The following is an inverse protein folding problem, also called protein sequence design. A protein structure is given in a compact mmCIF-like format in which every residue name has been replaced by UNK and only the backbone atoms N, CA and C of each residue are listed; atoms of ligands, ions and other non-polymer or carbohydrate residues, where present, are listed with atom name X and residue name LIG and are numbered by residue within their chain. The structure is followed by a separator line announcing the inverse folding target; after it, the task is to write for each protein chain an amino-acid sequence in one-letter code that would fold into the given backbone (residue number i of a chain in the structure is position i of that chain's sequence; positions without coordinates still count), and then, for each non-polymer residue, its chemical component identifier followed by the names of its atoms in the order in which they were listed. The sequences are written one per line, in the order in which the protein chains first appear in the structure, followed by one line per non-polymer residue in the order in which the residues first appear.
data_IF_947422958416
#
_entry.id   IF_947422958416
#
_cell.length_a   1.000
_cell.length_b   1.000
_cell.length_c   1.000
_cell.angle_alpha   90.00
_cell.angle_beta   90.00
_cell.angle_gamma   90.00
#
_symmetry.space_group_name_H-M   'P 1'
#
loop_
_entity.id
_entity.type
_entity.pdbx_description
1 polymer ?
#
# COMPACT_ATOMS: atom_id res chain seq x y z
N UNK A 1 -2.58 -6.42 2.13
CA UNK A 1 -3.31 -7.21 1.10
C UNK A 1 -4.82 -6.17 1.00
N UNK A 2 -5.74 -6.38 -0.22
CA UNK A 2 -6.92 -5.74 0.07
C UNK A 2 -7.81 -6.07 0.80
N UNK A 3 -7.51 -8.02 0.73
CA UNK A 3 -8.38 -8.92 1.14
C UNK A 3 -8.29 -8.77 3.15
N UNK A 4 -7.03 -7.91 2.92
CA UNK A 4 -6.74 -8.17 5.01
C UNK A 4 -7.26 -6.69 5.29
N UNK A 5 -7.74 -5.94 4.49
CA UNK A 5 -8.88 -4.94 4.73
C UNK A 5 -9.91 -5.49 5.55
N UNK A 6 -10.62 -6.13 4.10
CA UNK A 6 -11.86 -6.64 4.40
C UNK A 6 -11.49 -7.68 5.55
N UNK A 7 -10.80 -8.67 5.75
CA UNK A 7 -11.02 -9.15 7.30
C UNK A 7 -10.90 -8.43 8.50
N UNK A 8 -10.48 -7.54 8.35
CA UNK A 8 -10.78 -6.74 9.30
C UNK A 8 -12.22 -6.12 9.87
N UNK A 9 -12.59 -5.63 8.54
CA UNK A 9 -14.04 -5.26 8.50
C UNK A 9 -14.76 -6.09 8.65
N UNK A 10 -14.72 -7.15 8.34
CA UNK A 10 -15.81 -7.97 8.34
C UNK A 10 -15.62 -8.56 9.63
N UNK A 11 -14.41 -9.18 10.72
CA UNK A 11 -14.30 -9.20 12.10
C UNK A 11 -14.95 -8.09 12.37
N UNK A 12 -14.92 -6.92 12.22
CA UNK A 12 -15.76 -5.66 12.97
C UNK A 12 -17.24 -6.11 13.33
N UNK A 13 -18.00 -6.48 12.11
CA UNK A 13 -19.56 -6.20 11.80
C UNK A 13 -19.35 -7.48 12.79
N UNK A 14 -18.78 -8.75 12.79
CA UNK A 14 -19.24 -10.21 13.95
C UNK A 14 -18.69 -9.34 15.00
N UNK A 15 -17.78 -8.44 15.06
CA UNK A 15 -17.38 -8.35 17.29
C UNK A 15 -18.53 -7.48 17.29
N UNK A 16 -19.03 -6.30 16.44
CA UNK A 16 -19.88 -5.56 16.91
C UNK A 16 -20.98 -6.09 17.53
N UNK A 17 -21.79 -6.49 16.11
CA UNK A 17 -23.10 -7.85 16.67
C UNK A 17 -23.13 -8.53 17.99
N UNK A 18 -21.80 -9.28 18.27
CA UNK A 18 -21.42 -9.91 19.42
C UNK A 18 -21.25 -8.79 20.68
N UNK A 19 -20.96 -8.08 20.68
CA UNK A 19 -21.42 -6.73 21.92
C UNK A 19 -22.31 -6.03 21.88
N UNK A 20 -23.26 -5.87 21.01
CA UNK A 20 -24.55 -5.64 20.79
C UNK A 20 -25.65 -6.60 21.33
N UNK A 21 -25.22 -7.89 21.40
CA UNK A 21 -25.84 -8.86 21.95
C UNK A 21 -25.81 -9.52 23.64
N UNK A 22 -24.57 -9.10 24.40
CA UNK A 22 -24.19 -8.90 25.27
C UNK A 22 -25.00 -7.41 26.15
N UNK A 23 -24.72 -6.66 25.18
CA UNK A 23 -25.37 -5.41 25.82
C UNK A 23 -26.84 -5.27 25.98
N UNK A 24 -27.81 -6.14 25.20
CA UNK A 24 -29.55 -6.37 24.99
C UNK A 24 -29.70 -7.81 25.72
N UNK A 25 -28.45 -8.03 26.94
CA UNK A 25 -28.91 -9.15 27.07
C UNK A 25 -29.51 -10.62 26.07
N UNK A 26 -29.48 -10.54 24.52
CA UNK A 26 -29.52 -11.64 23.71
C UNK A 26 -28.91 -12.34 23.83
N UNK A 27 -29.28 -13.67 22.93
CA UNK A 27 -28.15 -14.90 22.48
C UNK A 27 -27.93 -14.57 21.20
N UNK A 28 -28.39 -13.69 20.38
CA UNK A 28 -28.10 -13.42 18.71
C UNK A 28 -27.05 -13.23 18.65
N UNK A 29 -26.06 -14.01 18.18
CA UNK A 29 -24.27 -13.00 18.58
C UNK A 29 -24.05 -13.96 16.65
N UNK A 30 -25.24 -14.04 16.07
CA UNK A 30 -24.78 -14.55 14.96
C UNK A 30 -24.93 -12.91 14.02
N UNK A 31 -24.42 -13.23 12.87
CA UNK A 31 -24.47 -12.22 11.63
C UNK A 31 -24.71 -13.62 10.28
N UNK A 32 -25.99 -12.90 9.48
CA UNK A 32 -26.51 -14.14 8.46
C UNK A 32 -25.35 -13.87 7.51
N UNK A 33 -25.48 -15.02 6.69
CA UNK A 33 -24.74 -15.22 5.50
C UNK A 33 -24.68 -13.74 4.04
N UNK A 34 -26.41 -13.50 3.69
CA UNK A 34 -26.90 -12.55 3.03
C UNK A 34 -26.43 -11.25 3.93
N UNK A 35 -26.42 -10.74 5.25
CA UNK A 35 -25.56 -9.56 5.61
C UNK A 35 -24.47 -9.52 5.75
N UNK A 36 -23.66 -9.91 5.53
CA UNK A 36 -21.91 -10.70 5.27
C UNK A 36 -21.82 -9.90 3.95
N UNK A 37 -22.50 -10.95 2.70
CA UNK A 37 -22.18 -10.64 1.14
C UNK A 37 -22.60 -9.17 1.11
N UNK A 38 -23.68 -8.76 1.24
CA UNK A 38 -24.24 -7.03 1.46
C UNK A 38 -23.38 -6.33 2.02
N UNK A 39 -22.41 -6.42 3.09
CA UNK A 39 -21.64 -5.55 3.39
C UNK A 39 -20.38 -5.70 2.91
N UNK A 40 -20.20 -6.72 1.94
CA UNK A 40 -18.66 -6.78 1.08
C UNK A 40 -19.17 -6.11 -0.11
N UNK A 41 -20.55 -5.94 -0.12
CA UNK A 41 -20.97 -5.64 -1.89
C UNK A 41 -19.99 -6.02 -2.99
N UNK A 42 -19.38 -4.96 -3.82
CA UNK A 42 -18.79 -5.72 -4.79
C UNK A 42 -17.45 -6.80 -4.35
N UNK A 43 -17.26 -7.05 -3.19
CA UNK A 43 -16.39 -7.75 -2.84
C UNK A 43 -17.08 -9.49 -2.34
N UNK A 44 -18.27 -9.06 -2.38
CA UNK A 44 -19.12 -10.45 -2.14
C UNK A 44 -18.94 -11.40 -3.06
N UNK A 45 -18.12 -11.68 -4.22
CA UNK A 45 -17.36 -12.66 -5.15
C UNK A 45 -16.24 -13.37 -4.40
N UNK A 46 -15.52 -13.01 -3.56
CA UNK A 46 -14.19 -12.73 -2.92
C UNK A 46 -14.25 -13.32 -0.76
N UNK A 47 -15.71 -13.56 -0.84
CA UNK A 47 -16.45 -13.58 0.40
C UNK A 47 -15.74 -15.04 0.94
N UNK A 48 -15.46 -16.37 0.22
CA UNK A 48 -14.80 -17.17 0.12
C UNK A 48 -13.31 -17.13 0.94
N UNK A 49 -12.54 -16.19 0.13
CA UNK A 49 -10.82 -16.17 0.01
C UNK A 49 -10.87 -15.40 1.96
N UNK A 50 -11.88 -14.35 1.84
CA UNK A 50 -11.63 -13.08 3.25
C UNK A 50 -12.25 -14.46 4.05
N UNK A 51 -13.50 -15.27 4.14
CA UNK A 51 -13.46 -16.12 5.67
C UNK A 51 -12.52 -17.10 5.33
N UNK A 52 -11.86 -17.85 4.61
CA UNK A 52 -10.93 -19.11 4.59
C UNK A 52 -10.18 -18.65 6.23
N UNK A 53 -9.41 -17.62 5.84
CA UNK A 53 -8.10 -17.83 6.94
C UNK A 53 -8.90 -17.15 8.17
N UNK A 54 -9.80 -17.02 8.35
CA UNK A 54 -10.99 -16.43 9.80
C UNK A 54 -11.46 -17.71 10.14
N UNK A 55 -11.64 -18.53 9.38
CA UNK A 55 -12.21 -20.21 9.75
C UNK A 55 -10.96 -21.13 9.95
N UNK A 56 -9.76 -20.89 9.37
CA UNK A 56 -8.74 -21.72 9.61
C UNK A 56 -8.06 -21.48 10.70
N UNK A 57 -8.06 -20.04 11.22
CA UNK A 57 -6.99 -20.02 12.39
C UNK A 57 -8.27 -19.64 13.85
N UNK A 58 -9.47 -19.85 13.83
CA UNK A 58 -10.56 -20.06 14.19
C UNK A 58 -11.30 -18.61 15.07
N UNK A 59 -10.83 -17.95 14.17
CA UNK A 59 -11.14 -16.32 14.73
C UNK A 59 -12.82 -15.96 14.34
N UNK A 60 -13.41 -16.79 13.40
CA UNK A 60 -14.79 -17.07 13.31
C UNK A 60 -15.55 -18.18 13.29
N UNK A 61 -16.45 -18.75 13.62
CA UNK A 61 -17.04 -20.12 13.51
C UNK A 61 -18.54 -19.74 12.74
N UNK A 62 -18.77 -20.81 12.17
CA UNK A 62 -20.39 -20.77 11.74
C UNK A 62 -21.52 -21.19 12.46
N UNK A 63 -22.43 -20.31 12.48
CA UNK A 63 -23.69 -21.13 13.08
C UNK A 63 -24.66 -21.12 12.37
N UNK A 64 -25.20 -22.27 12.83
CA UNK A 64 -26.35 -22.84 12.36
C UNK A 64 -27.44 -23.67 13.71
N UNK A 65 -28.34 -22.71 13.69
CA UNK A 65 -29.78 -22.57 14.39
C UNK A 65 -30.81 -22.05 13.94
N UNK A 66 -32.08 -22.97 13.64
CA UNK A 66 -33.11 -22.37 13.58
C UNK A 66 -33.33 -21.86 12.31
N UNK A 67 -32.52 -22.34 10.85
CA UNK A 67 -32.57 -21.75 9.78
C UNK A 67 -31.73 -20.41 9.84
N UNK A 68 -31.48 -20.10 10.61
CA UNK A 68 -29.98 -19.03 10.73
C UNK A 68 -28.84 -19.69 9.96
N UNK A 69 -28.28 -19.10 8.95
CA UNK A 69 -27.08 -19.79 8.57
C UNK A 69 -26.08 -18.31 8.67
N UNK A 70 -25.52 -18.27 9.80
CA UNK A 70 -24.43 -17.44 9.16
C UNK A 70 -23.26 -17.59 10.17
N UNK A 71 -22.37 -16.39 10.92
CA UNK A 71 -21.01 -16.36 11.26
C UNK A 71 -20.97 -16.08 12.93
N UNK A 72 -20.37 -16.15 13.47
CA UNK A 72 -19.98 -15.42 14.63
C UNK A 72 -18.44 -15.37 15.00
N UNK A 73 -18.15 -13.90 15.37
CA UNK A 73 -16.77 -14.08 16.35
C UNK A 73 -16.81 -14.26 17.26
N UNK A 74 -15.52 -15.11 17.46
CA UNK A 74 -14.75 -16.05 18.87
C UNK A 74 -13.77 -15.29 19.49
N UNK A 75 -13.46 -15.18 21.16
CA UNK A 75 -12.64 -14.80 21.68
C UNK A 75 -11.41 -14.29 21.05
N UNK A 76 -10.87 -15.19 20.31
CA UNK A 76 -9.81 -14.99 18.78
C UNK A 76 -10.00 -13.89 18.28
N UNK A 77 -11.54 -14.06 17.23
CA UNK A 77 -11.41 -12.90 16.48
C UNK A 77 -12.25 -11.65 16.95
N UNK A 78 -12.57 -11.48 17.86
CA UNK A 78 -12.36 -10.26 18.85
C UNK A 78 -11.34 -9.64 19.51
N UNK A 79 -10.11 -10.56 19.82
CA UNK A 79 -8.85 -9.87 20.13
C UNK A 79 -7.92 -10.03 18.60
N UNK A 80 -8.23 -10.52 17.63
CA UNK A 80 -7.89 -10.12 16.48
C UNK A 80 -8.27 -8.66 15.62
N UNK A 81 -9.13 -8.83 15.87
CA UNK A 81 -10.11 -6.99 15.44
C UNK A 81 -9.81 -5.95 16.31
N UNK A 82 -9.34 -6.25 17.85
CA UNK A 82 -8.76 -5.16 18.55
C UNK A 82 -7.59 -5.01 18.39
N UNK A 83 -6.70 -5.83 18.52
CA UNK A 83 -5.45 -5.78 18.23
C UNK A 83 -5.09 -5.48 16.28
N UNK A 84 -6.11 -5.07 15.55
CA UNK A 84 -5.61 -5.00 14.44
C UNK A 84 -4.92 -5.64 13.58
N UNK A 85 -4.94 -6.56 13.86
CA UNK A 85 -4.21 -7.58 13.25
C UNK A 85 -4.03 -7.80 11.47
N UNK A 86 -5.26 -7.64 11.23
CA UNK A 86 -5.17 -7.41 9.69
C UNK A 86 -4.84 -6.01 9.55
N UNK A 87 -5.56 -5.12 10.39
CA UNK A 87 -4.99 -3.77 9.11
C UNK A 87 -3.91 -3.49 9.27
N UNK A 88 -2.88 -4.00 10.25
CA UNK A 88 -1.72 -3.77 10.35
C UNK A 88 -0.50 -5.01 9.55
N UNK A 89 -1.01 -5.95 9.44
CA UNK A 89 -0.64 -6.76 7.89
C UNK A 89 -1.15 -6.16 6.31
N UNK A 90 -2.00 -5.66 6.40
CA UNK A 90 -2.04 -4.29 5.03
C UNK A 90 -1.49 -3.53 4.91
N UNK A 91 -0.97 -2.48 6.30
CA UNK A 91 0.13 -1.40 6.05
C UNK A 91 1.59 -2.12 6.08
N UNK A 92 1.50 -2.90 6.95
CA UNK A 92 3.03 -3.54 6.80
C UNK A 92 2.91 -3.84 5.28
N UNK A 93 2.28 -4.23 4.23
CA UNK A 93 2.62 -4.75 2.98
C UNK A 93 2.70 -3.46 2.00
N UNK A 94 1.73 -2.53 2.81
CA UNK A 94 1.97 -1.39 1.84
C UNK A 94 3.44 -0.42 2.06
N UNK A 95 3.53 -0.01 3.68
CA UNK A 95 5.01 0.33 3.47
C UNK A 95 6.12 -0.78 2.82
N UNK A 96 6.10 -1.99 2.77
CA UNK A 96 7.42 -2.97 2.63
C UNK A 96 7.02 -2.56 0.59
N UNK A 97 6.20 -2.31 -0.09
CA UNK A 97 5.61 -2.22 -1.48
C UNK A 97 6.47 -0.51 -1.74
N UNK A 98 6.25 -0.36 -1.12
CA UNK A 98 6.81 0.91 -1.16
C UNK A 98 8.84 1.57 -1.05
N UNK A 99 8.80 0.52 0.09
CA UNK A 99 10.21 0.59 0.51
C UNK A 99 10.79 0.12 -0.80
N UNK A 100 10.56 -1.21 -1.02
CA UNK A 100 10.88 -1.87 -2.22
C UNK A 100 10.94 -1.12 -3.45
N UNK A 101 9.66 -0.06 -4.05
CA UNK A 101 9.65 0.57 -5.05
C UNK A 101 11.26 2.17 -5.30
N UNK A 102 11.33 2.17 -3.64
CA UNK A 102 11.99 3.20 -3.34
C UNK A 102 13.50 2.96 -3.57
N UNK A 103 14.02 1.52 -3.04
CA UNK A 103 15.03 0.69 -3.02
C UNK A 103 15.70 0.94 -4.48
N UNK A 104 14.80 0.64 -5.78
CA UNK A 104 14.97 0.68 -6.67
C UNK A 104 14.95 1.94 -7.77
N UNK A 105 14.14 2.81 -7.17
CA UNK A 105 14.24 4.12 -7.70
C UNK A 105 15.04 5.26 -7.40
N UNK A 106 15.84 5.31 -6.31
CA UNK A 106 16.84 6.14 -6.00
C UNK A 106 18.15 6.10 -6.84
N UNK A 107 18.40 4.62 -7.05
CA UNK A 107 19.68 3.96 -7.76
C UNK A 107 19.61 4.88 -8.88
N UNK A 108 18.39 4.54 -9.70
CA UNK A 108 17.61 5.17 -11.04
C UNK A 108 18.39 6.75 -11.17
N UNK A 109 17.10 7.05 -10.05
CA UNK A 109 17.51 8.30 -10.03
C UNK A 109 18.71 9.62 -9.51
N UNK A 110 20.04 8.65 -9.03
CA UNK A 110 21.07 8.77 -9.06
C UNK A 110 22.23 8.94 -10.02
N UNK A 111 21.63 7.82 -11.37
CA UNK A 111 22.09 7.82 -12.33
C UNK A 111 21.75 8.86 -13.38
N UNK A 112 20.72 9.09 -13.45
CA UNK A 112 19.59 10.31 -13.99
C UNK A 112 20.85 11.67 -13.55
N UNK A 113 20.57 11.55 -12.62
CA UNK A 113 21.26 13.27 -11.97
C UNK A 113 22.86 13.51 -12.54
N UNK A 114 23.34 12.21 -12.38
CA UNK A 114 24.60 11.98 -12.64
C UNK A 114 25.01 12.63 -14.36
N UNK A 115 23.77 11.56 -14.86
CA UNK A 115 23.76 11.66 -16.61
C UNK A 115 23.71 13.35 -16.71
N UNK A 116 22.71 13.97 -16.06
CA UNK A 116 22.25 15.69 -16.36
C UNK A 116 23.11 16.36 -16.07
N UNK A 117 23.87 16.19 -14.64
CA UNK A 117 24.96 16.85 -14.76
C UNK A 117 26.60 17.06 -15.87
N UNK A 118 26.59 15.91 -16.24
CA UNK A 118 27.50 15.36 -17.11
C UNK A 118 27.45 16.27 -18.57
N UNK A 119 26.27 16.15 -18.86
CA UNK A 119 25.33 17.10 -20.32
C UNK A 119 25.81 18.26 -20.35
N UNK A 120 24.99 18.67 -19.03
CA UNK A 120 24.86 20.11 -18.41
C UNK A 120 26.79 21.06 -18.45
N UNK A 121 27.93 20.02 -17.76
CA UNK A 121 28.88 20.28 -17.53
C UNK A 121 29.72 20.71 -19.16
N UNK A 122 29.35 19.43 -20.05
CA UNK A 122 29.63 19.66 -21.81
C UNK A 122 29.03 20.79 -22.15
N UNK A 123 28.28 20.52 -21.85
CA UNK A 123 27.39 22.30 -22.68
C UNK A 123 28.14 23.14 -22.50
N UNK A 124 28.33 23.52 -21.17
CA UNK A 124 29.20 24.40 -20.29
C UNK A 124 30.76 24.69 -20.95
N UNK A 125 31.59 23.39 -20.84
CA UNK A 125 32.73 23.43 -21.72
C UNK A 125 32.78 24.04 -22.70
N UNK A 126 32.22 23.45 -23.93
CA UNK A 126 32.12 23.94 -25.15
C UNK A 126 31.62 25.41 -25.23
N UNK A 127 30.84 26.37 -24.79
CA UNK A 127 31.02 27.82 -24.38
C UNK A 127 32.03 28.46 -24.02
N UNK A 128 32.83 27.83 -23.22
CA UNK A 128 33.93 28.23 -22.73
C UNK A 128 35.01 28.20 -23.74
N UNK A 129 35.29 27.02 -24.36
CA UNK A 129 36.27 26.72 -25.41
C UNK A 129 35.57 27.72 -26.42
N UNK A 130 34.60 27.48 -26.69
CA UNK A 130 34.33 28.50 -28.36
C UNK A 130 34.39 30.36 -27.88
N UNK A 131 34.88 30.52 -26.05
CA UNK A 131 35.01 31.61 -26.08
C UNK A 131 36.78 32.04 -26.33
N UNK A 132 37.45 30.96 -25.90
CA UNK A 132 38.43 31.08 -25.82
C UNK A 132 39.30 31.05 -27.03
N UNK A 133 38.73 30.41 -28.19
CA UNK A 133 39.08 30.65 -29.28
C UNK A 133 38.37 32.07 -30.11
N UNK A 134 37.31 31.89 -29.50
CA UNK A 134 36.96 34.16 -30.11
C UNK A 134 38.30 34.96 -29.82
N UNK A 135 38.64 34.62 -28.66
CA UNK A 135 39.93 35.51 -27.75
C UNK A 135 41.13 35.42 -28.50
N UNK A 136 41.39 34.38 -29.05
CA UNK A 136 43.03 33.81 -29.40
C UNK A 136 42.76 34.28 -30.99
N UNK A 137 41.69 33.97 -31.74
CA UNK A 137 41.40 34.75 -32.98
C UNK A 137 41.58 36.44 -32.94
N UNK A 138 41.07 37.26 -31.94
CA UNK A 138 41.10 38.27 -31.76
C UNK A 138 42.83 38.76 -31.24
N UNK A 139 43.49 38.36 -30.30
CA UNK A 139 44.61 38.31 -30.22
C UNK A 139 45.55 38.15 -31.37
N UNK A 140 45.61 36.98 -32.11
CA UNK A 140 45.88 36.99 -33.43
C UNK A 140 45.73 38.08 -34.22
N UNK A 141 44.79 38.77 -34.84
CA UNK A 141 45.01 39.85 -35.20
C UNK A 141 45.39 41.07 -34.95
N UNK A 142 45.47 41.57 -33.80
CA UNK A 142 46.26 42.47 -33.16
C UNK A 142 47.77 42.18 -33.11
N UNK A 143 48.61 40.88 -33.19
CA UNK A 143 49.63 40.88 -33.16
C UNK A 143 50.15 41.26 -35.20
N UNK A 144 49.49 40.08 -35.87
CA UNK A 144 49.32 40.44 -36.89
C UNK A 144 49.28 41.79 -38.20
N UNK A 145 48.78 42.45 -36.85
CA UNK A 145 48.31 44.31 -36.99
C UNK A 145 49.13 45.33 -36.54
N UNK A 146 50.11 44.68 -35.82
CA UNK A 146 51.14 45.42 -35.48
C UNK A 146 53.07 45.20 -36.00
N UNK A 147 52.91 43.99 -36.97
CA UNK A 147 53.88 43.95 -37.81
C UNK A 147 54.01 44.83 -39.17
#
# INVERSE_FOLDING_TARGET
MKIDKLRHEVLGLLSAKSVESINKGNKDICVEKSRIKEFLADDAKRWPLILSELLEVNEIKPYHLNEQHGFFSTDLGNMAYSNKKYLLRHENFMINRTKNFLQIAIPLLSVMITIFVLVMSEIRLDRKNTQINDLLIRISKIENNKK
#
